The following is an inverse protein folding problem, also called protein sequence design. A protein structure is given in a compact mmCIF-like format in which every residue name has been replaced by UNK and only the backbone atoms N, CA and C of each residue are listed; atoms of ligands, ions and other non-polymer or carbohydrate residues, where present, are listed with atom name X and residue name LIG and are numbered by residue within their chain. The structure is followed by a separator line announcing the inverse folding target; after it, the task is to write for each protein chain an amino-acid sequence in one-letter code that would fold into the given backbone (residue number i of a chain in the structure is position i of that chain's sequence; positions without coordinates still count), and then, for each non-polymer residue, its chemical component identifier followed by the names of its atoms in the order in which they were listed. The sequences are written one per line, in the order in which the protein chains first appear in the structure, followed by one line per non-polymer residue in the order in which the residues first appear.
data_IF_112951190557
#
_entry.id   IF_112951190557
#
_cell.length_a   1.000
_cell.length_b   1.000
_cell.length_c   1.000
_cell.angle_alpha   90.00
_cell.angle_beta   90.00
_cell.angle_gamma   90.00
#
_symmetry.space_group_name_H-M   'P 1'
#
loop_
_entity.id
_entity.type
_entity.pdbx_description
1 polymer ?
#
# COMPACT_ATOMS: atom_id res chain seq x y z
N UNK A 1 -5.16 -11.68 -16.65
CA UNK A 1 -3.51 -12.62 -15.62
C UNK A 1 -3.20 -13.37 -16.31
N UNK A 2 -2.23 -13.09 -17.41
CA UNK A 2 -1.27 -13.98 -17.96
C UNK A 2 -0.19 -14.79 -17.24
N UNK A 3 0.57 -15.73 -17.41
CA UNK A 3 0.99 -16.73 -16.83
C UNK A 3 2.48 -15.92 -16.67
N UNK A 4 3.44 -14.97 -17.54
CA UNK A 4 4.42 -14.28 -17.25
C UNK A 4 4.14 -12.68 -17.29
N UNK A 5 2.89 -12.73 -17.57
CA UNK A 5 2.42 -10.47 -17.80
C UNK A 5 2.21 -10.33 -16.50
N UNK A 6 2.22 -9.02 -15.98
CA UNK A 6 2.21 -8.29 -15.18
C UNK A 6 1.23 -7.63 -15.54
N UNK A 7 -0.44 -7.00 -15.14
CA UNK A 7 -1.18 -6.41 -15.33
C UNK A 7 -1.62 -5.33 -14.65
N UNK A 8 -1.74 -4.29 -14.87
CA UNK A 8 -1.76 -2.96 -14.33
C UNK A 8 -3.00 -2.59 -14.38
N UNK A 9 -3.75 -2.34 -13.16
CA UNK A 9 -5.02 -2.15 -13.01
C UNK A 9 -4.96 -0.58 -12.04
N UNK A 10 -6.33 0.47 -13.04
CA UNK A 10 -6.29 1.94 -11.89
C UNK A 10 -7.58 2.24 -11.28
N UNK A 11 -7.39 2.14 -10.10
CA UNK A 11 -8.34 1.64 -9.06
C UNK A 11 -8.63 3.05 -7.92
N UNK A 12 -9.80 3.50 -8.09
CA UNK A 12 -9.99 4.23 -6.98
C UNK A 12 -9.70 4.21 -5.77
N UNK A 13 -9.03 5.13 -4.88
CA UNK A 13 -8.96 4.83 -3.28
C UNK A 13 -9.37 6.03 -2.34
N UNK A 14 -9.13 5.85 -1.24
CA UNK A 14 -9.19 7.03 0.00
C UNK A 14 -8.14 6.74 0.81
N UNK A 15 -7.26 7.60 0.78
CA UNK A 15 -6.31 7.48 1.95
C UNK A 15 -6.42 8.25 2.97
N UNK A 16 -6.27 7.92 3.96
CA UNK A 16 -6.42 8.28 5.55
C UNK A 16 -5.33 8.28 6.18
N UNK A 17 -4.75 9.60 6.75
CA UNK A 17 -3.45 9.48 7.41
C UNK A 17 -4.06 10.06 8.94
N UNK A 18 -3.56 9.78 9.79
CA UNK A 18 -3.95 9.68 11.03
C UNK A 18 -2.37 10.22 11.82
N UNK A 19 -2.17 11.30 12.30
CA UNK A 19 -0.52 11.61 13.23
C UNK A 19 -1.43 12.01 14.36
N UNK A 20 -2.10 11.30 15.04
CA UNK A 20 -2.49 12.03 16.85
C UNK A 20 -1.66 10.67 17.23
N UNK A 21 -1.50 11.69 18.94
CA UNK A 21 -0.59 10.81 19.77
C UNK A 21 -0.90 9.45 20.18
N UNK A 22 -2.63 9.44 20.04
CA UNK A 22 -3.41 7.84 20.23
C UNK A 22 -2.80 6.99 18.98
N UNK A 23 -2.88 7.21 17.82
CA UNK A 23 -2.71 6.79 16.89
C UNK A 23 -2.02 7.10 15.18
N UNK A 24 -0.47 6.96 15.01
CA UNK A 24 0.15 7.13 13.48
C UNK A 24 -0.05 6.26 12.58
N UNK A 25 -1.09 6.20 11.87
CA UNK A 25 -1.46 5.49 10.70
C UNK A 25 -1.54 6.18 9.23
N UNK A 26 -1.01 5.20 8.12
CA UNK A 26 -1.97 5.18 6.89
C UNK A 26 -2.35 4.82 6.41
N UNK A 27 -3.85 4.53 6.21
CA UNK A 27 -4.73 3.71 5.56
C UNK A 27 -5.26 3.49 4.22
N UNK A 28 -4.67 3.04 3.14
CA UNK A 28 -5.52 2.44 1.90
C UNK A 28 -6.80 1.88 1.83
N UNK A 29 -7.53 2.68 1.44
CA UNK A 29 -9.12 2.14 1.03
C UNK A 29 -9.52 2.24 -0.02
N UNK A 30 -10.08 1.23 -0.72
CA UNK A 30 -9.87 0.54 -2.30
C UNK A 30 -11.42 1.18 -2.34
N UNK A 31 -11.91 2.01 -3.17
CA UNK A 31 -13.44 2.32 -3.03
C UNK A 31 -14.37 1.51 -4.00
N UNK A 32 -13.82 0.88 -5.43
CA UNK A 32 -14.29 0.27 -5.70
C UNK A 32 -14.38 -1.29 -5.05
N UNK A 33 -13.73 -2.03 -4.55
CA UNK A 33 -13.67 -2.85 -3.90
C UNK A 33 -13.03 -3.98 -3.82
N UNK A 34 -11.81 -3.13 -4.87
CA UNK A 34 -10.68 -4.23 -5.57
C UNK A 34 -9.80 -4.63 -4.00
N UNK A 35 -9.45 -6.47 -4.22
CA UNK A 35 -8.97 -6.86 -3.26
C UNK A 35 -7.87 -7.05 -3.88
N UNK A 36 -6.27 -6.76 -3.03
CA UNK A 36 -5.12 -6.80 -3.26
C UNK A 36 -4.76 -8.23 -2.80
N UNK A 37 -3.99 -9.14 -3.53
CA UNK A 37 -3.58 -10.64 -3.29
C UNK A 37 -2.22 -10.24 -3.39
N UNK A 38 -1.28 -11.20 -2.44
CA UNK A 38 0.43 -11.76 -2.58
C UNK A 38 0.80 -11.69 -3.31
N UNK A 39 1.66 -11.21 -3.67
CA UNK A 39 2.49 -10.60 -4.86
C UNK A 39 2.22 -9.14 -5.76
N UNK A 40 0.93 -8.96 -5.27
CA UNK A 40 0.61 -7.17 -6.10
C UNK A 40 0.99 -6.09 -5.25
N UNK A 41 1.19 -5.25 -6.47
CA UNK A 41 2.00 -3.90 -5.59
C UNK A 41 0.98 -3.16 -5.86
N UNK A 42 1.09 -1.86 -4.72
CA UNK A 42 -0.12 -0.67 -5.05
C UNK A 42 0.57 0.51 -4.72
N UNK A 43 0.65 1.07 -5.84
CA UNK A 43 0.74 2.59 -5.95
C UNK A 43 -0.12 2.85 -6.16
N UNK A 44 0.07 4.74 -4.77
CA UNK A 44 -1.00 5.79 -4.70
C UNK A 44 -0.47 6.68 -5.76
N UNK A 45 -1.24 7.39 -6.68
CA UNK A 45 -0.93 8.58 -7.55
C UNK A 45 -1.21 9.76 -6.38
N UNK A 46 -0.21 10.35 -6.77
CA UNK A 46 -0.34 11.82 -6.76
C UNK A 46 0.86 12.09 -5.68
N UNK A 47 1.43 13.45 -4.87
CA UNK A 47 1.86 14.21 -4.25
C UNK A 47 1.80 13.28 -2.66
N UNK A 48 3.10 13.66 -2.09
CA UNK A 48 2.93 13.20 -0.90
C UNK A 48 2.11 13.86 -0.04
N UNK A 49 1.00 12.79 1.18
CA UNK A 49 0.17 13.23 1.97
C UNK A 49 0.66 13.63 3.13
N UNK A 50 0.47 14.51 3.79
CA UNK A 50 1.40 14.95 5.15
C UNK A 50 0.26 15.34 6.23
N UNK A 51 0.10 14.86 7.50
CA UNK A 51 -0.90 14.98 8.18
C UNK A 51 -0.40 15.98 9.48
N UNK A 52 -0.63 16.85 9.60
CA UNK A 52 -0.10 17.78 10.89
C UNK A 52 -0.32 16.81 12.64
N UNK A 53 0.71 17.18 13.20
CA UNK A 53 0.26 16.61 14.31
C UNK A 53 -0.88 17.06 15.20
N UNK A 54 -1.80 16.11 15.66
CA UNK A 54 -2.84 16.46 15.58
C UNK A 54 -3.81 15.75 15.24
N UNK A 55 -3.54 15.86 14.02
CA UNK A 55 -4.73 15.46 12.93
C UNK A 55 -5.08 14.44 12.22
N UNK A 56 -6.32 14.27 11.19
CA UNK A 56 -6.31 12.77 10.68
C UNK A 56 -6.52 13.82 9.35
N UNK A 57 -6.38 13.32 8.03
CA UNK A 57 -6.02 13.86 6.32
C UNK A 57 -7.10 12.56 6.08
N UNK A 58 -8.00 13.08 5.20
CA UNK A 58 -8.48 12.13 4.24
C UNK A 58 -8.81 12.62 2.72
N UNK A 59 -7.83 11.88 1.78
CA UNK A 59 -7.94 11.96 0.65
C UNK A 59 -8.69 11.09 -0.13
N UNK A 60 -9.25 11.29 -1.38
CA UNK A 60 -9.07 10.53 -2.26
C UNK A 60 -8.44 10.50 -3.60
N UNK A 61 -7.88 9.52 -4.02
CA UNK A 61 -6.96 9.26 -4.94
C UNK A 61 -6.93 8.29 -5.99
N UNK A 62 -6.27 8.31 -6.93
CA UNK A 62 -6.07 6.58 -7.68
C UNK A 62 -5.04 6.14 -7.58
N UNK A 63 -4.85 5.19 -7.38
CA UNK A 63 -4.25 3.95 -6.99
C UNK A 63 -4.31 2.90 -8.66
N UNK A 64 -2.97 2.58 -8.75
CA UNK A 64 -2.26 1.77 -9.70
C UNK A 64 -2.35 0.11 -9.12
N UNK A 65 -2.84 -1.11 -8.96
CA UNK A 65 -2.32 -2.09 -8.47
C UNK A 65 -1.44 -2.67 -9.64
N UNK A 66 -0.35 -3.12 -9.33
CA UNK A 66 0.46 -4.01 -9.94
C UNK A 66 0.20 -5.66 -9.96
N UNK A 67 -0.71 -6.08 -10.50
CA UNK A 67 -1.12 -7.78 -10.36
C UNK A 67 0.59 -8.73 -10.95
N UNK A 68 0.60 -9.51 -9.37
CA UNK A 68 1.31 -10.31 -9.78
C UNK A 68 0.86 -11.56 -10.92
N UNK A 69 2.35 -11.44 -11.51
CA UNK A 69 2.04 -13.08 -13.03
C UNK A 69 1.44 -14.20 -11.78
N UNK A 70 1.06 -15.49 -12.73
CA UNK A 70 0.45 -16.45 -12.12
C UNK A 70 1.52 -17.68 -11.16
N UNK A 71 2.73 -17.33 -12.09
CA UNK A 71 4.14 -18.08 -11.32
C UNK A 71 5.02 -17.00 -10.17
N UNK A 72 4.79 -15.47 -10.31
CA UNK A 72 4.58 -15.29 -9.01
C UNK A 72 4.40 -15.29 -8.44
N UNK A 73 2.80 -15.15 -8.23
CA UNK A 73 1.90 -15.74 -7.25
C UNK A 73 2.13 -16.92 -6.53
N UNK A 74 2.45 -18.05 -7.54
CA UNK A 74 2.83 -19.58 -7.01
C UNK A 74 3.27 -19.37 -6.33
N UNK A 75 4.95 -18.89 -6.34
CA UNK A 75 6.09 -18.89 -6.00
C UNK A 75 5.88 -18.17 -4.32
N UNK A 76 5.52 -16.76 -4.66
CA UNK A 76 4.97 -16.11 -3.36
C UNK A 76 4.32 -16.50 -2.35
N UNK A 77 3.42 -17.67 -2.65
CA UNK A 77 2.97 -18.56 -2.03
C UNK A 77 3.88 -20.12 -1.29
N UNK A 78 4.32 -20.36 -2.42
CA UNK A 78 5.21 -21.25 -1.75
C UNK A 78 6.71 -21.35 -0.96
N UNK A 79 7.05 -19.76 -1.07
CA UNK A 79 7.82 -19.02 -0.63
C UNK A 79 7.85 -17.87 0.31
N UNK A 80 6.25 -17.72 0.85
CA UNK A 80 5.84 -16.44 1.80
C UNK A 80 5.39 -17.46 2.78
N UNK A 81 5.91 -18.51 3.65
CA UNK A 81 6.37 -19.20 4.42
C UNK A 81 7.72 -19.27 5.09
N UNK A 82 9.45 -18.86 3.86
CA UNK A 82 9.92 -18.67 4.65
C UNK A 82 10.56 -16.86 4.44
N UNK A 83 9.70 -16.55 4.02
CA UNK A 83 10.01 -14.62 3.63
C UNK A 83 8.85 -14.45 4.93
N UNK A 84 9.41 -14.11 6.25
CA UNK A 84 8.54 -13.76 7.07
C UNK A 84 7.76 -11.99 7.00
N UNK A 85 6.48 -12.38 6.54
CA UNK A 85 5.32 -11.50 6.36
C UNK A 85 5.37 -10.50 7.53
N UNK A 86 6.49 -10.07 7.60
CA UNK A 86 6.08 -8.86 8.67
C UNK A 86 5.25 -7.81 8.13
N UNK A 87 4.00 -7.59 8.75
CA UNK A 87 3.46 -6.39 8.40
C UNK A 87 4.47 -5.66 8.60
N UNK A 88 5.19 -5.17 7.60
CA UNK A 88 5.52 -3.79 7.74
C UNK A 88 5.09 -2.57 8.82
N UNK A 89 5.25 -2.39 9.78
CA UNK A 89 4.77 -1.67 10.56
C UNK A 89 5.82 -0.89 10.64
N UNK A 90 5.79 0.56 10.19
CA UNK A 90 6.75 1.60 10.00
C UNK A 90 8.00 1.64 9.83
N UNK A 91 8.73 2.68 9.38
CA UNK A 91 9.79 3.08 9.35
C UNK A 91 9.53 4.93 9.11
N UNK A 92 10.07 5.39 9.79
CA UNK A 92 9.64 7.03 9.73
C UNK A 92 11.36 7.32 9.79
N UNK A 93 12.09 7.44 8.52
CA UNK A 93 13.17 8.81 8.67
C UNK A 93 12.90 9.87 8.84
N UNK A 94 13.20 10.47 9.98
CA UNK A 94 13.65 11.51 10.49
C UNK A 94 14.90 11.93 10.32
N UNK A 95 15.47 12.63 9.38
CA UNK A 95 16.53 13.42 9.28
C UNK A 95 16.72 14.63 9.71
N UNK A 96 16.82 14.56 11.14
CA UNK A 96 16.72 16.04 12.10
C UNK A 96 17.66 16.81 11.89
N UNK A 97 18.13 17.33 11.26
CA UNK A 97 19.14 18.46 10.70
C UNK A 97 18.72 19.54 11.36
N UNK A 98 19.69 19.77 12.65
CA UNK A 98 19.90 20.69 13.90
C UNK A 98 20.33 22.14 13.02
#
# INVERSE_FOLDING_TARGET
MGIFTREREKVPCTVEISHKFESLHAHVRFNNGAVVHPGDEVLVEGPEIMAPFGEVVTEDRSAIILRASVIERLWTRATGDLEVMELCEFSFSEEATL
#
